data_IF_970026167755
#
_entry.id   IF_970026167755
#
_cell.length_a   1.000
_cell.length_b   1.000
_cell.length_c   1.000
_cell.angle_alpha   90.00
_cell.angle_beta   90.00
_cell.angle_gamma   90.00
#
_symmetry.space_group_name_H-M   'P 1'
#
loop_
_entity.id
_entity.type
_entity.pdbx_description
1 polymer ?
#
# COMPACT_ATOMS: atom_id res chain seq x y z
N UNK A 1 -46.95 -17.73 -20.58
CA UNK A 1 -46.11 -18.47 -19.87
C UNK A 1 -44.54 -17.45 -19.72
N UNK A 2 -44.12 -16.25 -19.13
CA UNK A 2 -42.86 -16.02 -19.53
C UNK A 2 -42.28 -16.17 -18.49
N UNK A 3 -40.96 -17.12 -18.62
CA UNK A 3 -40.12 -17.58 -18.00
C UNK A 3 -38.90 -16.35 -17.65
N UNK A 4 -38.82 -15.98 -16.75
CA UNK A 4 -37.50 -14.88 -16.19
C UNK A 4 -36.43 -15.48 -16.28
N UNK A 5 -35.36 -15.78 -16.91
CA UNK A 5 -34.10 -16.29 -16.36
C UNK A 5 -33.69 -15.48 -15.26
N UNK A 6 -33.14 -15.75 -14.06
CA UNK A 6 -32.43 -15.30 -12.85
C UNK A 6 -30.81 -15.65 -13.44
N UNK A 7 -30.06 -14.64 -13.83
CA UNK A 7 -28.60 -14.94 -13.77
C UNK A 7 -28.76 -14.74 -12.35
N UNK A 8 -28.44 -15.86 -12.01
CA UNK A 8 -27.28 -15.76 -10.50
C UNK A 8 -25.64 -15.54 -10.74
N UNK A 9 -25.50 -14.40 -10.62
CA UNK A 9 -24.10 -13.89 -10.47
C UNK A 9 -23.38 -14.27 -9.11
N UNK A 10 -22.72 -15.25 -9.35
CA UNK A 10 -22.38 -15.81 -8.26
C UNK A 10 -20.87 -15.11 -7.64
N UNK A 11 -20.40 -14.50 -6.54
CA UNK A 11 -19.46 -13.60 -6.23
C UNK A 11 -18.02 -14.47 -6.25
N UNK A 12 -17.57 -14.22 -7.38
CA UNK A 12 -15.93 -14.86 -7.86
C UNK A 12 -15.15 -14.07 -6.74
N UNK A 13 -14.87 -15.39 -5.63
CA UNK A 13 -13.89 -15.02 -4.80
C UNK A 13 -12.56 -14.14 -5.67
N UNK A 14 -11.87 -13.61 -4.87
CA UNK A 14 -10.46 -12.89 -5.65
C UNK A 14 -9.28 -13.44 -4.68
N UNK A 15 -9.22 -15.13 -5.08
CA UNK A 15 -8.27 -15.75 -4.66
C UNK A 15 -7.37 -14.93 -5.41
N UNK A 16 -6.21 -14.36 -4.42
CA UNK A 16 -5.17 -13.85 -4.61
C UNK A 16 -3.87 -15.07 -5.23
N UNK A 17 -3.70 -14.60 -6.27
CA UNK A 17 -3.05 -15.39 -7.07
C UNK A 17 -1.03 -15.93 -6.56
N UNK A 18 -0.53 -17.16 -6.73
CA UNK A 18 0.88 -17.55 -6.10
C UNK A 18 1.68 -16.43 -7.09
N UNK A 19 3.29 -16.04 -6.33
CA UNK A 19 3.99 -15.60 -7.09
C UNK A 19 4.47 -16.29 -8.30
N UNK A 20 4.85 -15.63 -9.63
CA UNK A 20 5.23 -16.63 -10.40
C UNK A 20 6.62 -16.67 -10.79
N UNK A 21 6.80 -18.20 -11.30
CA UNK A 21 7.93 -18.23 -11.24
C UNK A 21 8.86 -17.18 -12.29
N UNK A 22 8.14 -16.84 -13.00
CA UNK A 22 9.12 -15.77 -14.23
C UNK A 22 9.13 -14.63 -13.38
N UNK A 23 8.19 -14.10 -12.33
CA UNK A 23 8.48 -13.01 -11.37
C UNK A 23 9.89 -12.59 -11.29
N UNK A 24 10.56 -11.48 -11.39
CA UNK A 24 11.99 -11.20 -10.60
C UNK A 24 11.59 -10.31 -9.33
N UNK A 25 12.61 -9.86 -8.89
CA UNK A 25 12.58 -8.91 -7.77
C UNK A 25 13.15 -7.94 -8.51
N UNK A 26 11.61 -6.52 -8.39
CA UNK A 26 12.25 -5.33 -8.36
C UNK A 26 13.63 -4.52 -7.87
N UNK A 27 14.34 -3.61 -8.57
CA UNK A 27 15.91 -3.42 -8.20
C UNK A 27 15.31 -1.92 -6.78
N UNK A 28 16.11 -1.72 -5.74
CA UNK A 28 15.87 -0.66 -4.97
C UNK A 28 15.29 0.86 -5.65
N UNK A 29 16.40 0.98 -6.96
CA UNK A 29 16.05 2.68 -7.61
C UNK A 29 14.51 2.17 -8.03
N UNK A 30 14.28 0.87 -8.86
CA UNK A 30 12.84 1.01 -9.18
C UNK A 30 11.77 1.48 -8.18
N UNK A 31 11.89 0.74 -7.16
CA UNK A 31 10.47 0.97 -6.06
C UNK A 31 11.19 2.54 -5.68
N UNK A 32 12.47 2.95 -5.15
CA UNK A 32 12.39 4.15 -4.60
C UNK A 32 11.82 5.11 -5.98
N UNK A 33 12.18 5.05 -6.93
CA UNK A 33 10.90 6.12 -8.54
C UNK A 33 9.58 5.69 -8.24
N UNK A 34 9.44 4.35 -7.88
CA UNK A 34 7.61 4.30 -8.17
C UNK A 34 7.02 4.89 -6.65
N UNK A 35 7.86 5.22 -5.54
CA UNK A 35 7.59 6.09 -4.46
C UNK A 35 7.25 7.71 -4.45
N UNK A 36 9.08 7.51 -4.07
CA UNK A 36 9.28 9.02 -4.37
C UNK A 36 8.81 10.35 -4.90
N UNK A 37 8.06 11.44 -4.08
CA UNK A 37 7.53 12.05 -4.12
C UNK A 37 5.70 12.09 -4.96
N UNK A 38 5.14 10.78 -4.32
CA UNK A 38 4.10 10.32 -4.21
C UNK A 38 3.04 9.87 -3.05
N UNK A 39 1.69 9.73 -3.24
CA UNK A 39 1.14 9.77 -2.21
C UNK A 39 0.30 8.28 -2.94
N UNK A 40 0.14 7.07 -1.59
CA UNK A 40 -0.35 5.99 -2.02
C UNK A 40 -1.66 6.39 -1.41
N UNK A 41 -2.71 5.95 -2.11
CA UNK A 41 -4.21 6.09 -1.23
C UNK A 41 -4.77 4.45 -1.08
N UNK A 42 -4.89 4.44 0.30
CA UNK A 42 -5.66 3.12 0.42
C UNK A 42 -7.08 3.36 0.85
N UNK A 43 -7.75 2.84 0.85
CA UNK A 43 -9.36 2.79 1.43
C UNK A 43 -9.26 3.24 2.42
N UNK A 44 -8.74 3.35 3.57
CA UNK A 44 -8.91 3.88 4.97
C UNK A 44 -8.24 4.84 5.49
N UNK A 45 -6.67 4.99 4.34
CA UNK A 45 -5.42 5.96 4.68
C UNK A 45 -5.14 6.24 3.94
N UNK A 46 -4.01 7.28 3.65
CA UNK A 46 -3.14 7.70 2.74
C UNK A 46 -1.62 8.06 3.41
N UNK A 47 -0.59 8.08 2.66
CA UNK A 47 0.41 8.26 2.80
C UNK A 47 1.00 9.07 1.90
N UNK A 48 1.39 10.03 2.01
CA UNK A 48 2.51 10.63 1.29
C UNK A 48 4.26 10.55 1.61
N UNK A 49 4.93 10.08 -0.02
CA UNK A 49 6.12 9.41 0.54
C UNK A 49 7.59 10.61 0.14
N UNK A 50 8.07 11.72 0.75
CA UNK A 50 8.51 12.64 0.54
C UNK A 50 9.94 12.44 -0.14
N UNK A 51 10.43 12.49 -0.78
CA UNK A 51 12.06 12.20 -1.72
C UNK A 51 13.06 12.45 -0.88
N UNK A 52 13.25 13.09 0.42
CA UNK A 52 13.87 13.05 1.67
C UNK A 52 13.87 12.08 2.49
N UNK A 53 12.70 11.00 2.10
CA UNK A 53 12.69 9.80 2.79
C UNK A 53 11.97 9.86 4.09
N UNK A 54 10.99 11.15 4.39
CA UNK A 54 10.09 11.47 4.76
C UNK A 54 8.63 10.63 4.77
N UNK A 55 8.02 10.07 5.64
CA UNK A 55 6.14 9.70 5.15
C UNK A 55 5.78 10.59 6.36
N UNK A 56 4.75 10.98 5.80
CA UNK A 56 3.63 11.49 6.22
C UNK A 56 2.12 10.83 6.19
N UNK A 57 1.01 10.88 6.99
CA UNK A 57 -0.14 10.26 6.60
C UNK A 57 -1.39 10.22 7.52
N UNK A 58 -2.70 9.84 7.24
CA UNK A 58 -3.89 9.72 8.27
C UNK A 58 -4.20 8.71 7.82
N UNK A 59 -5.33 7.87 8.61
CA UNK A 59 -5.91 6.77 8.97
C UNK A 59 -7.38 7.43 9.01
N UNK A 60 -8.16 6.61 8.48
CA UNK A 60 -9.99 7.32 8.88
C UNK A 60 -9.99 8.17 7.59
N UNK A 61 -11.21 7.86 6.47
CA UNK A 61 -11.84 8.26 5.68
C UNK A 61 -13.45 7.83 5.50
N UNK A 62 -14.09 8.84 5.26
CA UNK A 62 -13.77 10.15 4.62
C UNK A 62 -12.90 11.62 5.67
N UNK A 63 -13.10 10.90 7.55
CA UNK A 63 -13.00 11.47 8.33
C UNK A 63 -11.45 11.18 9.00
N UNK A 64 -10.71 11.82 9.07
CA UNK A 64 -9.45 11.72 9.37
C UNK A 64 -9.84 11.07 11.22
N UNK A 65 -8.96 10.16 11.71
CA UNK A 65 -9.69 9.55 13.00
C UNK A 65 -8.19 9.70 13.55
N UNK A 66 -6.66 9.87 12.88
CA UNK A 66 -5.44 10.22 13.62
C UNK A 66 -4.14 9.81 12.04
N UNK A 67 -3.68 10.76 13.10
CA UNK A 67 -2.10 11.38 11.87
C UNK A 67 -1.22 10.20 11.95
N UNK A 68 -0.58 9.83 11.44
CA UNK A 68 1.12 9.12 11.44
C UNK A 68 1.78 9.95 9.98
N UNK A 69 3.62 10.01 11.33
CA UNK A 69 4.51 10.42 10.32
C UNK A 69 6.00 9.22 10.78
N UNK A 70 6.72 9.50 9.91
CA UNK A 70 8.22 9.11 10.36
C UNK A 70 9.20 8.53 9.19
N UNK A 71 9.99 7.69 8.47
CA UNK A 71 10.09 7.76 7.33
C UNK A 71 9.84 6.01 6.63
N UNK A 72 10.33 6.53 5.51
CA UNK A 72 10.53 5.21 4.26
C UNK A 72 12.16 4.76 3.63
N UNK A 73 12.15 3.89 3.77
CA UNK A 73 13.42 3.08 2.72
C UNK A 73 13.06 2.09 2.13
N UNK A 74 14.13 1.43 1.16
CA UNK A 74 14.10 0.62 0.11
C UNK A 74 15.19 -0.08 0.43
N UNK A 75 15.07 -1.38 0.77
CA UNK A 75 15.93 -2.67 0.92
C UNK A 75 15.75 -3.33 0.04
N UNK A 76 17.00 -3.99 -0.99
CA UNK A 76 16.62 -5.10 -1.54
C UNK A 76 15.45 -4.55 -2.86
N UNK A 77 14.14 -5.58 -2.77
CA UNK A 77 13.15 -5.45 -3.35
C UNK A 77 11.92 -5.11 -2.70
N UNK A 78 12.13 -4.63 -1.66
CA UNK A 78 11.40 -4.05 0.12
C UNK A 78 11.49 -2.43 0.26
N UNK A 79 10.00 -2.00 0.27
CA UNK A 79 9.92 -0.78 0.66
C UNK A 79 9.13 -0.56 2.42
N UNK A 80 9.46 0.14 2.85
CA UNK A 80 9.26 -0.24 4.55
C UNK A 80 8.85 1.45 4.89
N UNK A 81 8.01 1.55 5.51
CA UNK A 81 7.55 2.71 6.73
C UNK A 81 7.89 2.18 7.82
N UNK A 82 8.69 3.02 8.50
CA UNK A 82 8.41 3.28 10.04
C UNK A 82 8.02 4.50 10.39
N UNK A 83 6.81 3.92 11.46
CA UNK A 83 6.23 5.67 11.15
C UNK A 83 5.71 5.58 13.27
N UNK A 84 5.10 6.54 13.47
CA UNK A 84 4.51 6.04 14.66
C UNK A 84 3.07 7.70 14.45
N UNK A 85 2.10 7.14 15.29
CA UNK A 85 1.01 7.87 15.62
C UNK A 85 0.66 8.63 16.64
N UNK A 86 0.00 9.35 17.67
CA UNK A 86 -0.14 10.15 18.76
C UNK A 86 -0.52 9.17 19.82
N UNK A 87 -0.34 7.79 19.75
CA UNK A 87 -0.84 6.93 20.81
C UNK A 87 0.28 5.57 20.72
N UNK A 88 0.56 5.78 19.37
CA UNK A 88 1.12 4.28 19.27
C UNK A 88 2.98 4.61 18.70
N UNK A 89 4.01 3.98 19.03
CA UNK A 89 5.06 4.68 18.44
C UNK A 89 5.91 2.64 17.85
N UNK A 90 6.86 3.13 17.28
CA UNK A 90 7.48 1.66 16.93
C UNK A 90 6.92 0.65 15.33
N UNK A 91 6.12 1.39 14.98
CA UNK A 91 4.91 0.82 13.71
C UNK A 91 5.25 0.78 12.64
N UNK A 92 5.72 -0.38 12.07
CA UNK A 92 6.33 -0.22 10.71
C UNK A 92 5.21 -1.50 9.68
N UNK A 93 5.17 -0.66 7.86
CA UNK A 93 4.87 -1.37 7.09
C UNK A 93 5.54 -1.57 5.93
N UNK A 94 5.45 -2.84 5.51
CA UNK A 94 6.66 -3.11 4.21
C UNK A 94 5.40 -4.08 2.98
N UNK A 95 6.35 -3.35 2.19
CA UNK A 95 5.95 -3.84 0.70
C UNK A 95 6.92 -4.73 0.02
N UNK A 96 7.05 -6.09 -0.26
CA UNK A 96 7.49 -6.66 -1.44
C UNK A 96 7.21 -6.28 -2.51
N UNK A 97 8.31 -5.95 -3.93
CA UNK A 97 7.80 -6.07 -5.17
C UNK A 97 8.40 -6.91 -6.42
N UNK A 98 7.54 -7.24 -7.51
CA UNK A 98 8.32 -8.00 -8.07
C UNK A 98 7.72 -7.61 -9.60
N UNK A 99 8.58 -7.83 -10.88
CA UNK A 99 8.25 -7.24 -11.58
C UNK A 99 7.83 -8.91 -12.51
N UNK A 100 6.53 -8.85 -13.17
CA UNK A 100 6.29 -9.87 -14.35
C UNK A 100 6.30 -9.14 -15.34
N UNK A 101 7.11 -9.14 -16.21
CA UNK A 101 6.92 -8.47 -17.61
C UNK A 101 6.76 -6.74 -17.12
N UNK A 102 5.43 -6.67 -17.79
CA UNK A 102 4.53 -5.18 -17.49
C UNK A 102 4.03 -4.75 -16.40
N UNK A 103 3.58 -6.36 -15.73
CA UNK A 103 2.85 -6.58 -14.52
C UNK A 103 3.90 -6.05 -13.49
N UNK A 104 3.34 -5.44 -12.31
CA UNK A 104 3.84 -4.87 -10.58
C UNK A 104 3.13 -6.12 -9.69
N UNK A 105 3.79 -6.86 -8.98
CA UNK A 105 3.10 -7.71 -8.09
C UNK A 105 3.69 -7.36 -6.64
N UNK A 106 2.72 -7.19 -5.90
CA UNK A 106 3.20 -7.06 -4.53
C UNK A 106 2.65 -7.56 -3.56
N UNK A 107 3.35 -8.06 -2.48
CA UNK A 107 2.86 -8.86 -1.08
C UNK A 107 3.18 -7.86 -0.07
N UNK A 108 2.36 -7.36 0.86
CA UNK A 108 2.38 -6.98 2.07
C UNK A 108 2.60 -7.51 2.83
N UNK A 109 4.55 -7.45 3.36
CA UNK A 109 5.47 -8.42 3.37
C UNK A 109 5.58 -8.02 5.31
N UNK A 110 5.23 -6.93 5.70
CA UNK A 110 4.98 -6.78 7.51
C UNK A 110 3.96 -6.09 7.36
N UNK A 111 3.09 -6.32 8.30
CA UNK A 111 2.07 -5.22 8.74
C UNK A 111 1.97 -4.67 9.75
N UNK A 112 1.93 -3.58 10.13
CA UNK A 112 1.83 -2.80 11.51
C UNK A 112 0.89 -3.14 12.33
N UNK A 113 -0.11 -3.97 12.29
CA UNK A 113 -1.02 -4.50 13.06
C UNK A 113 -1.03 -5.74 13.27
N UNK A 114 0.50 -6.48 13.11
CA UNK A 114 0.87 -7.68 13.68
C UNK A 114 0.54 -8.80 12.76
N UNK A 115 -0.90 -8.62 12.34
CA UNK A 115 -1.43 -9.89 11.47
C UNK A 115 -0.45 -10.66 10.53
N UNK A 116 -0.93 -11.79 10.38
CA UNK A 116 0.31 -12.87 9.45
C UNK A 116 0.41 -12.45 7.85
N UNK A 117 1.63 -12.26 7.35
CA UNK A 117 1.58 -12.74 5.75
C UNK A 117 1.64 -13.81 5.57
N UNK A 118 0.69 -13.67 4.59
CA UNK A 118 0.62 -14.89 3.86
C UNK A 118 0.89 -14.81 2.52
N UNK A 119 2.63 -15.67 2.48
CA UNK A 119 3.69 -15.85 1.52
C UNK A 119 3.20 -16.93 0.53
N UNK A 120 2.44 -17.20 0.54
CA UNK A 120 1.69 -18.23 -0.69
C UNK A 120 0.89 -17.40 -1.48
N UNK A 121 -0.44 -17.20 -0.90
CA UNK A 121 -1.55 -16.49 -1.58
C UNK A 121 -1.49 -14.85 -1.30
N UNK A 122 -0.59 -14.03 -0.64
CA UNK A 122 -1.15 -12.53 -0.01
C UNK A 122 -0.43 -11.82 -1.73
N UNK A 123 -0.16 -12.11 -2.30
CA UNK A 123 0.20 -11.60 -3.17
C UNK A 123 -0.81 -10.80 -4.56
N UNK A 124 -0.97 -9.29 -5.04
CA UNK A 124 -1.65 -9.21 -5.84
C UNK A 124 -0.98 -7.81 -6.61
N UNK A 125 -2.04 -7.37 -7.45
CA UNK A 125 -1.16 -6.38 -8.59
C UNK A 125 -1.56 -4.69 -8.57
N UNK A 126 -2.80 -4.36 -7.62
CA UNK A 126 -3.20 -3.30 -7.88
C UNK A 126 -2.52 -2.01 -6.77
N UNK A 127 -1.18 -2.69 -6.57
CA UNK A 127 -0.74 -1.10 -5.31
C UNK A 127 -0.22 -0.45 -6.06
N UNK A 128 0.23 -0.48 -6.94
CA UNK A 128 0.73 0.73 -7.90
C UNK A 128 -0.42 1.55 -8.74
N UNK A 129 -1.21 0.96 -8.63
CA UNK A 129 -2.39 1.93 -9.14
C UNK A 129 -2.92 2.84 -8.16
N UNK A 130 -2.47 2.58 -7.16
CA UNK A 130 -2.73 3.70 -5.65
C UNK A 130 -1.75 5.01 -5.54
N UNK A 131 -1.41 4.84 -5.83
CA UNK A 131 -0.01 6.13 -6.23
C UNK A 131 -0.51 6.80 -6.91
N UNK A 132 -0.57 8.29 -6.62
CA UNK A 132 -0.94 9.54 -7.45
C UNK A 132 0.76 10.02 -7.51
N UNK A 133 0.84 11.33 -8.19
CA UNK A 133 1.67 12.15 -8.35
C UNK A 133 1.31 13.46 -7.22
N UNK A 134 2.64 13.56 -6.22
CA UNK A 134 2.56 14.83 -5.08
C UNK A 134 1.76 14.47 -4.02
N UNK A 135 2.02 15.46 -3.16
CA UNK A 135 1.70 15.56 -1.70
C UNK A 135 -0.22 15.85 -1.70
N UNK A 136 -0.68 14.78 -1.54
CA UNK A 136 -2.56 14.90 -1.51
C UNK A 136 -2.92 14.94 0.28
N UNK A 137 -1.66 14.66 0.60
CA UNK A 137 -1.85 14.26 2.07
C UNK A 137 -1.72 15.60 3.32
N UNK A 138 -0.79 16.26 3.23
CA UNK A 138 -0.56 17.65 3.96
C UNK A 138 -1.80 18.43 4.62
N UNK A 139 -3.01 18.84 3.31
CA UNK A 139 -3.95 19.46 3.97
C UNK A 139 -4.99 18.69 5.02
N UNK A 140 -5.29 17.52 4.85
CA UNK A 140 -6.30 16.48 5.47
C UNK A 140 -5.20 16.19 7.24
N UNK A 141 -3.70 15.92 6.64
CA UNK A 141 -2.62 15.70 7.48
C UNK A 141 -3.09 17.07 9.06
N UNK A 142 -2.88 18.13 7.80
CA UNK A 142 -2.89 19.34 9.00
C UNK A 142 -4.42 19.20 10.10
N UNK A 143 -5.34 19.36 9.28
CA UNK A 143 -6.90 19.20 9.58
C UNK A 143 -6.99 17.96 10.81
N UNK A 144 -6.54 16.76 10.60
CA UNK A 144 -5.91 15.97 11.83
C UNK A 144 -5.04 16.02 12.87
N UNK A 145 -4.45 17.06 13.04
CA UNK A 145 -3.76 17.94 14.16
C UNK A 145 -2.67 17.60 13.68
N UNK A 146 -2.04 16.83 13.07
CA UNK A 146 -0.58 16.66 12.13
C UNK A 146 0.26 18.19 11.97
N UNK A 147 1.53 18.11 12.55
CA UNK A 147 2.71 19.18 12.60
C UNK A 147 3.91 18.84 12.12
#
# INVERSE_FOLDING_TARGET
MTAAVILCIAPFPVLADPLPKTAKPMTPDEITKLYSGKTTDWKISSAYFAPDGTVKGYLGKPVVKTTFKGTWKVTGNEICMDFSTPKDSGLSDCWKYWRNGKEVITLWSRHFDGSKVDEANGYYKNEVAKLKAGDLVSTKYAEGGGT
#
